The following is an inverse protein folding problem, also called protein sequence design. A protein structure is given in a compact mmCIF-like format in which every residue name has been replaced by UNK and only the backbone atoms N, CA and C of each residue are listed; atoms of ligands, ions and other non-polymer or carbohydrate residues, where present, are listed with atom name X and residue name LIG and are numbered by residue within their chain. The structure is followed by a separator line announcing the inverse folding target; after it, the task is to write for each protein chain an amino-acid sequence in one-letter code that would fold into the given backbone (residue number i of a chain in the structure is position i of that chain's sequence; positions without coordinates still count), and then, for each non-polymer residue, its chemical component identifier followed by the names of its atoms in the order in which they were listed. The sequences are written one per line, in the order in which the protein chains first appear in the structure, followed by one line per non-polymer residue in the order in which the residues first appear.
data_IF_107374515857
#
_entry.id   IF_107374515857
#
_cell.length_a   1.000
_cell.length_b   1.000
_cell.length_c   1.000
_cell.angle_alpha   90.00
_cell.angle_beta   90.00
_cell.angle_gamma   90.00
#
_symmetry.space_group_name_H-M   'P 1'
#
loop_
_entity.id
_entity.type
_entity.pdbx_description
1 polymer ?
#
# COMPACT_ATOMS: atom_id res chain seq x y z
N UNK A 1 -10.04 5.28 -20.80
CA UNK A 1 -10.29 4.38 -20.46
C UNK A 1 -9.61 3.03 -21.34
N UNK A 2 -9.50 3.11 -22.42
CA UNK A 2 -8.40 2.30 -23.19
C UNK A 2 -7.53 2.27 -22.82
N UNK A 3 -6.50 3.02 -22.53
CA UNK A 3 -5.49 2.72 -21.76
C UNK A 3 -5.30 2.14 -20.56
N UNK A 4 -5.93 2.54 -19.75
CA UNK A 4 -6.10 2.10 -18.38
C UNK A 4 -6.17 0.38 -18.50
N UNK A 5 -7.23 -0.08 -19.10
CA UNK A 5 -7.48 -1.40 -20.00
C UNK A 5 -6.47 -2.17 -20.70
N UNK A 6 -5.67 -1.38 -21.51
CA UNK A 6 -3.92 -1.82 -22.14
C UNK A 6 -3.34 -2.02 -20.73
N UNK A 7 -2.88 -1.00 -19.88
CA UNK A 7 -2.11 -0.79 -19.08
C UNK A 7 -2.08 -2.19 -17.90
N UNK A 8 -3.73 -2.29 -17.35
CA UNK A 8 -4.00 -4.05 -17.37
C UNK A 8 -3.41 -5.13 -17.76
N UNK A 9 -3.73 -4.84 -18.57
CA UNK A 9 -3.64 -6.29 -19.49
C UNK A 9 -1.78 -6.57 -19.86
N UNK A 10 -1.51 -5.99 -19.99
CA UNK A 10 0.10 -5.79 -19.84
C UNK A 10 0.95 -6.24 -19.11
N UNK A 11 0.20 -5.35 -17.86
CA UNK A 11 0.91 -5.91 -16.04
C UNK A 11 0.38 -7.46 -16.04
N UNK A 12 -1.01 -8.28 -15.91
CA UNK A 12 -1.76 -9.06 -16.06
C UNK A 12 -0.63 -10.11 -16.76
N UNK A 13 -0.36 -9.52 -18.12
CA UNK A 13 0.60 -11.07 -19.09
C UNK A 13 1.79 -10.93 -18.38
N UNK A 14 2.11 -9.18 -18.44
CA UNK A 14 3.63 -9.90 -18.05
C UNK A 14 3.83 -10.10 -17.27
N UNK A 15 3.27 -10.27 -15.40
CA UNK A 15 3.37 -10.81 -14.39
C UNK A 15 3.25 -12.48 -14.31
N UNK A 16 2.07 -12.70 -15.15
CA UNK A 16 1.81 -14.21 -15.22
C UNK A 16 3.34 -14.95 -16.07
N UNK A 17 3.85 -14.53 -17.02
CA UNK A 17 4.74 -15.19 -17.56
C UNK A 17 6.41 -14.89 -16.69
N UNK A 18 6.81 -13.71 -15.98
CA UNK A 18 7.18 -14.23 -14.76
C UNK A 18 7.12 -15.25 -13.86
N UNK A 19 5.82 -15.63 -13.55
CA UNK A 19 5.72 -16.51 -12.61
C UNK A 19 5.75 -17.85 -13.49
N UNK A 20 5.74 -18.14 -14.49
CA UNK A 20 6.13 -19.11 -15.73
C UNK A 20 7.61 -19.39 -15.36
N UNK A 21 8.34 -18.47 -15.72
CA UNK A 21 9.51 -18.51 -15.83
C UNK A 21 10.05 -18.92 -14.44
N UNK A 22 9.79 -18.62 -13.05
CA UNK A 22 10.00 -18.40 -12.12
C UNK A 22 10.06 -19.83 -11.38
N UNK A 23 8.83 -20.80 -11.80
CA UNK A 23 7.71 -21.42 -11.11
C UNK A 23 7.67 -22.83 -12.02
N UNK A 24 8.00 -22.56 -13.21
CA UNK A 24 7.54 -23.84 -14.46
C UNK A 24 8.89 -24.02 -14.67
N UNK A 25 9.45 -23.22 -15.38
CA UNK A 25 10.78 -23.33 -15.88
C UNK A 25 12.12 -23.23 -15.48
N UNK A 26 12.14 -22.65 -13.96
CA UNK A 26 12.84 -22.79 -12.89
C UNK A 26 14.15 -21.90 -13.17
N UNK A 27 13.74 -20.58 -13.89
CA UNK A 27 14.86 -19.79 -14.32
C UNK A 27 15.16 -18.85 -13.35
N UNK A 28 14.80 -18.39 -11.87
CA UNK A 28 14.90 -18.16 -10.97
C UNK A 28 16.16 -19.18 -9.87
N UNK A 29 17.29 -18.96 -10.83
CA UNK A 29 18.67 -19.39 -9.59
C UNK A 29 18.83 -18.23 -8.51
N UNK A 30 19.51 -18.79 -7.59
CA UNK A 30 19.79 -17.92 -6.31
C UNK A 30 20.48 -16.29 -6.62
N UNK A 31 21.01 -16.35 -8.14
CA UNK A 31 21.76 -14.72 -8.33
C UNK A 31 20.58 -14.04 -9.15
N UNK A 32 19.48 -14.92 -9.83
CA UNK A 32 18.74 -14.29 -10.55
C UNK A 32 17.43 -13.31 -9.36
N UNK A 33 17.45 -14.31 -7.95
CA UNK A 33 16.52 -14.06 -6.85
C UNK A 33 17.12 -12.54 -6.58
N UNK A 34 18.40 -12.75 -5.76
CA UNK A 34 19.46 -11.86 -5.61
C UNK A 34 19.22 -10.54 -5.66
N UNK A 35 19.25 -10.36 -7.44
CA UNK A 35 18.66 -9.20 -8.67
C UNK A 35 17.46 -8.83 -8.15
N UNK A 36 16.50 -9.88 -8.25
CA UNK A 36 14.77 -9.27 -7.86
C UNK A 36 14.97 -8.56 -6.79
N UNK A 37 15.56 -9.15 -5.45
CA UNK A 37 15.92 -8.57 -3.89
C UNK A 37 16.28 -6.81 -4.25
N UNK A 38 17.48 -7.05 -4.93
CA UNK A 38 18.02 -5.63 -4.68
C UNK A 38 16.99 -4.62 -5.80
N UNK A 39 16.10 -5.06 -7.02
CA UNK A 39 15.57 -4.38 -7.67
C UNK A 39 14.14 -3.97 -6.85
N UNK A 40 13.80 -4.71 -6.01
CA UNK A 40 12.58 -4.49 -5.10
C UNK A 40 13.14 -3.51 -4.33
N UNK A 41 14.25 -3.23 -3.76
CA UNK A 41 14.70 -2.93 -2.89
C UNK A 41 15.07 -1.31 -2.80
N UNK A 42 15.72 -0.98 -4.55
CA UNK A 42 15.82 0.06 -5.10
C UNK A 42 13.95 1.00 -5.59
N UNK A 43 13.32 -0.10 -6.02
CA UNK A 43 11.75 0.41 -6.31
C UNK A 43 11.41 1.22 -5.02
N UNK A 44 11.53 0.66 -4.01
CA UNK A 44 10.49 0.97 -2.26
C UNK A 44 11.62 2.55 -2.29
N UNK A 45 13.06 2.39 -2.48
CA UNK A 45 13.27 3.89 -2.08
C UNK A 45 12.99 4.45 -2.90
N UNK A 46 12.65 4.56 -4.31
CA UNK A 46 12.18 5.31 -5.27
C UNK A 46 10.64 6.23 -4.41
N UNK A 47 9.90 4.95 -4.00
CA UNK A 47 8.50 5.46 -3.78
C UNK A 47 8.62 6.21 -2.29
N UNK A 48 9.91 5.90 -1.47
CA UNK A 48 9.90 6.65 -0.29
C UNK A 48 10.57 8.09 -0.84
N UNK A 49 11.17 8.45 -1.17
CA UNK A 49 11.74 9.81 -2.41
C UNK A 49 10.34 10.43 -2.74
N UNK A 50 9.29 9.67 -3.66
CA UNK A 50 8.40 10.21 -4.37
C UNK A 50 6.92 10.70 -2.77
N UNK A 51 6.97 10.06 -1.72
CA UNK A 51 6.29 10.03 -0.88
C UNK A 51 6.74 11.67 0.18
N UNK A 52 8.52 11.56 0.06
CA UNK A 52 9.27 12.56 0.87
C UNK A 52 8.92 13.99 0.27
N UNK A 53 8.64 14.04 -1.06
CA UNK A 53 8.36 15.55 -2.02
C UNK A 53 6.91 15.84 -1.81
N UNK A 54 5.82 14.78 -0.94
CA UNK A 54 4.68 15.32 -0.32
C UNK A 54 4.52 15.54 1.05
N UNK A 55 5.36 15.02 1.87
CA UNK A 55 5.55 15.51 3.16
C UNK A 55 6.54 17.01 2.83
N UNK A 56 7.55 16.76 2.43
CA UNK A 56 8.08 18.17 2.11
C UNK A 56 6.70 19.50 1.92
N UNK A 57 5.74 19.08 0.48
CA UNK A 57 5.17 20.23 0.13
C UNK A 57 4.01 20.40 1.44
N UNK A 58 3.47 19.32 2.63
CA UNK A 58 3.07 19.71 3.95
C UNK A 58 3.74 20.90 4.57
N UNK A 59 4.79 19.88 4.70
CA UNK A 59 6.05 20.86 5.93
C UNK A 59 5.92 22.78 5.84
N UNK A 60 6.50 22.77 4.46
CA UNK A 60 6.76 23.67 4.13
C UNK A 60 5.07 24.45 3.92
N UNK A 61 3.95 24.66 3.70
CA UNK A 61 2.58 24.81 4.05
C UNK A 61 2.66 25.53 5.29
N UNK A 62 2.51 23.95 6.70
CA UNK A 62 2.10 24.21 7.34
C UNK A 62 3.04 25.26 8.56
N UNK A 63 4.57 24.78 8.09
CA UNK A 63 5.40 25.77 9.49
C UNK A 63 5.97 26.94 9.11
N UNK A 64 5.10 26.98 7.69
CA UNK A 64 5.00 28.69 7.49
C UNK A 64 3.97 29.35 7.00
N UNK A 65 2.67 29.26 7.39
CA UNK A 65 1.28 29.89 6.96
C UNK A 65 1.05 30.83 6.51
N UNK A 66 0.75 31.08 4.74
CA UNK A 66 0.82 32.59 4.38
C UNK A 66 -0.33 33.48 5.29
N UNK A 67 -0.58 34.95 5.17
CA UNK A 67 -1.81 35.71 5.37
C UNK A 67 -3.26 35.42 4.73
N UNK A 68 -3.18 34.82 3.86
CA UNK A 68 -3.95 34.21 3.03
C UNK A 68 -4.62 32.78 3.92
N UNK A 69 -4.35 32.46 4.88
CA UNK A 69 -4.45 31.11 5.45
C UNK A 69 -4.43 31.64 6.51
N UNK A 70 -4.43 32.95 6.94
CA UNK A 70 -5.09 33.46 8.32
C UNK A 70 -3.43 33.82 9.43
N UNK A 71 -1.86 33.46 8.75
CA UNK A 71 -0.81 33.00 9.43
C UNK A 71 -1.08 31.67 10.54
N UNK A 72 -1.74 31.01 10.53
CA UNK A 72 -2.01 29.43 11.28
C UNK A 72 -2.13 28.38 10.53
N UNK A 73 -2.11 27.08 11.51
CA UNK A 73 -1.95 25.79 11.00
C UNK A 73 -3.18 25.52 11.89
N UNK A 74 -4.37 24.77 11.21
CA UNK A 74 -4.78 24.21 10.31
C UNK A 74 -5.23 25.79 9.81
N UNK A 75 -5.00 26.45 8.79
CA UNK A 75 -5.88 27.53 8.16
C UNK A 75 -7.63 27.72 8.96
N UNK A 76 -7.54 28.78 8.96
CA UNK A 76 -9.12 29.69 9.40
C UNK A 76 -10.43 29.14 8.62
N UNK A 77 -11.17 28.19 8.94
CA UNK A 77 -12.17 27.58 8.70
C UNK A 77 -12.01 26.66 8.27
N UNK A 78 -11.01 25.82 8.05
CA UNK A 78 -10.46 24.63 8.13
C UNK A 78 -10.88 23.68 9.46
N UNK A 79 -11.79 22.36 9.52
CA UNK A 79 -11.83 21.47 11.07
C UNK A 79 -11.41 20.34 10.86
N UNK A 80 -10.15 20.33 11.12
CA UNK A 80 -9.49 18.55 10.58
C UNK A 80 -10.34 17.79 11.70
N UNK A 81 -9.56 16.34 10.88
CA UNK A 81 -10.47 15.19 11.31
C UNK A 81 -9.55 14.73 12.87
N UNK A 82 -10.62 14.55 13.96
CA UNK A 82 -9.79 14.13 15.12
C UNK A 82 -8.49 12.83 15.06
N UNK A 83 -7.43 12.95 14.96
CA UNK A 83 -6.92 11.77 15.28
C UNK A 83 -6.82 10.59 15.56
N UNK A 84 -7.85 10.74 17.20
CA UNK A 84 -8.25 9.48 18.05
C UNK A 84 -9.19 8.89 17.79
N UNK A 85 -10.17 9.52 16.12
CA UNK A 85 -10.81 8.31 15.90
C UNK A 85 -10.73 7.35 14.49
N UNK A 86 -10.96 7.37 13.47
CA UNK A 86 -10.84 6.50 12.30
C UNK A 86 -9.25 6.15 12.29
N UNK A 87 -8.74 7.27 11.76
CA UNK A 87 -7.48 7.68 11.61
C UNK A 87 -6.46 6.73 12.89
N UNK A 88 -7.09 6.83 13.90
CA UNK A 88 -6.23 5.76 14.93
C UNK A 88 -6.76 4.29 15.02
N UNK A 89 -7.61 4.06 14.68
CA UNK A 89 -8.36 2.70 14.10
C UNK A 89 -7.84 2.25 12.79
N UNK A 90 -7.33 3.01 11.75
CA UNK A 90 -6.74 2.76 10.50
C UNK A 90 -4.95 2.36 10.92
N UNK A 91 -4.72 3.20 11.99
CA UNK A 91 -3.28 3.21 11.77
C UNK A 91 -3.17 1.41 13.12
N UNK A 92 -3.83 1.33 14.05
CA UNK A 92 -4.06 0.14 14.40
C UNK A 92 -4.17 -1.31 13.14
N UNK A 93 -5.33 -1.37 12.48
CA UNK A 93 -5.59 -2.08 11.69
C UNK A 93 -4.63 -2.19 10.59
N UNK A 94 -3.33 -0.99 10.19
CA UNK A 94 -2.24 -1.75 9.81
C UNK A 94 -1.14 -2.23 10.26
N UNK A 95 -1.30 -1.71 11.46
CA UNK A 95 0.07 -2.45 12.97
C UNK A 95 -0.53 -4.06 12.79
N UNK A 96 -1.67 -4.03 13.08
CA UNK A 96 -2.40 -6.00 13.13
C UNK A 96 -2.21 -6.73 12.10
N UNK A 97 -2.36 -6.08 10.53
CA UNK A 97 -2.03 -7.14 9.10
C UNK A 97 -0.33 -6.94 9.22
N UNK A 98 0.60 -6.13 9.31
CA UNK A 98 1.98 -6.33 9.41
C UNK A 98 2.47 -7.66 10.60
N UNK A 99 1.47 -7.92 11.64
CA UNK A 99 1.64 -8.56 12.74
C UNK A 99 1.65 -10.17 11.80
N UNK A 100 -0.13 -10.26 10.95
CA UNK A 100 -0.78 -11.21 10.12
C UNK A 100 0.48 -11.72 9.09
N UNK A 101 0.98 -10.82 8.50
CA UNK A 101 2.14 -11.00 7.27
C UNK A 101 3.54 -11.50 7.60
N UNK A 102 3.72 -11.80 8.92
CA UNK A 102 4.43 -11.69 9.08
C UNK A 102 4.21 -13.14 9.79
N UNK A 103 3.48 -13.58 10.70
CA UNK A 103 2.38 -14.91 10.66
C UNK A 103 2.53 -15.84 9.43
N UNK A 104 1.96 -15.00 8.71
CA UNK A 104 1.91 -15.66 7.19
C UNK A 104 3.45 -16.29 6.69
N UNK A 105 4.02 -15.32 6.69
CA UNK A 105 5.48 -15.49 6.05
C UNK A 105 6.54 -16.84 7.24
N UNK A 106 6.46 -17.09 8.51
CA UNK A 106 6.55 -17.82 9.51
C UNK A 106 6.17 -19.43 9.24
N UNK A 107 5.07 -19.07 9.11
CA UNK A 107 4.30 -20.62 8.68
C UNK A 107 4.38 -20.94 7.01
N UNK A 108 4.97 -19.91 6.03
CA UNK A 108 4.75 -20.51 4.47
C UNK A 108 6.54 -20.90 4.72
N UNK A 109 7.64 -20.25 5.84
CA UNK A 109 9.11 -21.39 5.99
C UNK A 109 9.15 -22.43 7.21
N UNK A 110 8.02 -22.80 7.76
CA UNK A 110 7.52 -23.82 8.79
C UNK A 110 7.04 -25.11 7.51
N UNK A 111 6.06 -24.48 6.48
CA UNK A 111 5.81 -25.49 5.46
C UNK A 111 4.03 -25.61 5.83
N UNK A 112 3.65 -24.92 7.26
CA UNK A 112 2.84 -24.98 7.41
C UNK A 112 1.56 -24.37 6.53
N UNK A 113 0.65 -25.29 5.82
CA UNK A 113 -0.14 -24.11 4.16
C UNK A 113 -1.04 -23.61 5.11
N UNK A 114 -1.97 -24.62 5.78
CA UNK A 114 -3.43 -23.82 6.31
C UNK A 114 -3.11 -22.63 7.02
N UNK A 115 -2.04 -22.54 8.04
CA UNK A 115 -1.75 -21.44 9.03
C UNK A 115 -1.34 -19.92 7.73
N UNK A 116 -0.57 -20.32 6.87
CA UNK A 116 -0.27 -19.36 5.94
C UNK A 116 -1.14 -18.64 5.30
N UNK A 117 -2.06 -20.04 4.77
CA UNK A 117 -3.55 -18.98 3.95
C UNK A 117 -4.23 -18.38 5.02
N UNK A 118 -4.74 -19.01 5.99
CA UNK A 118 -5.29 -18.09 6.99
C UNK A 118 -4.64 -16.50 7.33
N UNK A 119 -3.04 -16.67 7.58
CA UNK A 119 -2.72 -15.46 8.06
C UNK A 119 -2.85 -14.51 7.23
N UNK A 120 -2.64 -15.50 5.40
CA UNK A 120 -2.34 -14.47 4.63
C UNK A 120 -3.48 -13.63 4.35
N UNK A 121 -5.08 -14.72 4.26
CA UNK A 121 -6.14 -14.02 3.90
C UNK A 121 -6.52 -12.92 5.48
N UNK A 122 -6.60 -12.96 6.69
CA UNK A 122 -6.78 -12.13 7.58
C UNK A 122 -6.03 -10.93 7.11
N UNK A 123 -4.80 -10.60 6.71
CA UNK A 123 -3.90 -9.50 6.24
C UNK A 123 -4.62 -9.02 4.50
N UNK A 124 -5.39 -9.76 4.04
CA UNK A 124 -5.75 -9.14 2.74
C UNK A 124 -7.09 -8.08 3.61
N UNK A 125 -7.99 -9.41 4.21
CA UNK A 125 -9.35 -8.33 4.94
C UNK A 125 -8.81 -7.29 5.15
N UNK A 126 -8.12 -7.42 6.55
CA UNK A 126 -7.32 -5.75 6.85
C UNK A 126 -6.99 -4.90 6.30
N UNK A 127 -6.37 -4.81 5.20
CA UNK A 127 -6.24 -4.01 4.09
C UNK A 127 -7.47 -3.44 3.15
N UNK A 128 -8.26 -4.48 2.98
CA UNK A 128 -9.66 -4.24 2.53
C UNK A 128 -10.47 -2.99 3.29
N UNK A 129 -10.65 -3.32 4.75
CA UNK A 129 -11.04 -2.61 5.82
C UNK A 129 -10.23 -1.33 6.06
N UNK A 130 -9.09 -1.11 6.20
CA UNK A 130 -8.57 0.15 5.83
C UNK A 130 -8.82 0.63 4.82
N UNK A 131 -9.10 -0.17 3.66
CA UNK A 131 -9.39 1.26 2.25
C UNK A 131 -11.03 1.47 2.49
N UNK A 132 -11.96 0.47 3.29
CA UNK A 132 -12.84 1.11 3.14
C UNK A 132 -13.32 2.33 4.32
N UNK A 133 -12.48 2.22 5.58
CA UNK A 133 -11.79 3.26 6.45
C UNK A 133 -11.77 4.63 6.04
N UNK A 134 -11.24 4.55 4.67
CA UNK A 134 -9.95 5.53 4.43
C UNK A 134 -11.63 6.07 3.32
N UNK A 135 -11.97 5.08 2.70
CA UNK A 135 -13.23 6.13 1.58
C UNK A 135 -14.12 6.74 2.49
N UNK A 136 -15.11 6.02 3.52
CA UNK A 136 -15.74 6.58 4.80
C UNK A 136 -15.20 7.82 5.23
N UNK A 137 -13.74 8.36 5.46
CA UNK A 137 -13.38 9.39 5.89
C UNK A 137 -13.20 10.22 5.17
N UNK A 138 -13.25 10.27 3.85
CA UNK A 138 -13.57 11.05 2.60
C UNK A 138 -14.64 11.09 2.12
N UNK A 139 -15.30 10.80 2.68
CA UNK A 139 -16.93 11.10 2.59
C UNK A 139 -17.36 12.04 3.50
N UNK A 140 -16.81 11.71 4.88
CA UNK A 140 -17.73 12.22 6.09
C UNK A 140 -16.52 13.35 5.84
N UNK A 141 -15.24 13.36 5.47
CA UNK A 141 -14.39 15.30 5.65
C UNK A 141 -15.15 16.04 5.81
N UNK A 142 -15.25 17.44 6.08
CA UNK A 142 -15.89 18.54 6.35
C UNK A 142 -14.93 19.35 5.37
N UNK A 143 -13.84 18.69 4.52
CA UNK A 143 -12.55 19.39 3.51
C UNK A 143 -12.94 18.89 2.43
N UNK A 144 -12.47 19.59 1.16
CA UNK A 144 -12.38 18.67 0.23
C UNK A 144 -10.32 19.18 -0.59
N UNK A 145 -10.71 18.34 -1.51
CA UNK A 145 -9.13 18.49 -2.57
C UNK A 145 -8.96 20.01 -2.57
N UNK A 146 -9.99 21.01 -3.15
CA UNK A 146 -10.21 22.20 -3.62
C UNK A 146 -9.97 23.26 -2.36
N UNK A 147 -9.96 22.81 -0.94
CA UNK A 147 -10.09 23.86 0.26
C UNK A 147 -8.69 23.91 0.58
N UNK A 148 -8.17 24.81 -0.50
CA UNK A 148 -6.70 25.51 -0.54
C UNK A 148 -5.63 24.28 0.03
N UNK A 149 -4.43 24.32 0.33
CA UNK A 149 -2.87 23.92 0.59
C UNK A 149 -3.56 22.70 1.39
N UNK A 150 -4.21 22.69 2.51
CA UNK A 150 -4.51 22.10 3.59
C UNK A 150 -4.89 21.18 2.95
N UNK A 151 -6.23 21.38 2.34
CA UNK A 151 -7.23 20.23 1.52
C UNK A 151 -6.37 19.88 0.31
N UNK A 152 -5.76 20.14 -0.50
CA UNK A 152 -4.31 19.66 -1.45
C UNK A 152 -3.35 18.63 -0.78
N UNK A 153 -2.77 19.39 0.36
CA UNK A 153 -1.97 18.38 0.66
C UNK A 153 -2.23 16.97 1.52
N UNK A 154 -3.48 17.05 2.19
CA UNK A 154 -3.91 16.37 2.77
C UNK A 154 -4.31 14.67 1.57
N UNK A 155 -5.08 15.30 0.83
CA UNK A 155 -6.04 14.65 0.15
C UNK A 155 -4.52 13.95 -0.84
N UNK A 156 -3.95 14.61 -1.51
CA UNK A 156 -2.56 13.87 -2.53
C UNK A 156 -1.54 13.01 -2.06
N UNK A 157 -0.98 13.49 -0.27
CA UNK A 157 -0.26 12.48 0.19
C UNK A 157 -1.36 11.06 0.85
N UNK A 158 -2.44 11.01 1.67
CA UNK A 158 -2.96 10.09 1.65
C UNK A 158 -4.19 9.30 0.86
N UNK A 159 -4.17 10.32 -0.41
CA UNK A 159 -4.74 9.65 -1.73
C UNK A 159 -3.52 9.12 -1.98
N UNK A 160 -2.81 9.13 -2.46
CA UNK A 160 -1.53 8.26 -2.96
C UNK A 160 -1.35 6.90 -2.25
N UNK A 161 -0.69 7.41 -1.03
CA UNK A 161 -0.71 6.20 0.58
C UNK A 161 -1.99 5.33 0.23
N UNK A 162 -3.38 5.44 -0.54
CA UNK A 162 -5.10 4.71 -0.13
C UNK A 162 -4.30 3.68 -1.53
N UNK A 163 -3.87 4.39 -2.69
CA UNK A 163 -3.89 4.05 -3.97
C UNK A 163 -2.41 2.94 -3.93
N UNK A 164 -1.66 3.07 -2.86
CA UNK A 164 -0.30 2.20 -2.84
C UNK A 164 -0.59 0.85 -1.86
N UNK A 165 -1.69 1.29 -0.95
CA UNK A 165 -2.51 -0.05 0.21
C UNK A 165 -3.18 -0.97 -0.88
N UNK A 166 -3.88 -0.05 -1.85
CA UNK A 166 -4.26 -1.06 -2.99
C UNK A 166 -3.72 -1.89 -3.75
N UNK A 167 -2.66 -1.06 -4.07
CA UNK A 167 -1.61 -1.93 -4.80
C UNK A 167 -1.38 -3.35 -4.16
N UNK A 168 -0.78 -2.97 -3.23
CA UNK A 168 -0.56 -3.98 -1.96
C UNK A 168 -1.53 -4.95 -1.61
N UNK A 169 -2.64 -4.88 -1.46
CA UNK A 169 -3.87 -5.83 -1.33
C UNK A 169 -4.01 -6.62 -2.47
N UNK A 170 -4.05 -5.68 -3.43
CA UNK A 170 -3.77 -6.94 -4.72
C UNK A 170 -2.68 -7.57 -5.18
N UNK A 171 -1.82 -7.45 -4.86
CA UNK A 171 0.13 -8.51 -4.94
C UNK A 171 -0.42 -9.32 -3.84
N UNK A 172 -0.54 -8.95 -2.44
CA UNK A 172 -1.12 -9.86 -2.08
C UNK A 172 -2.22 -10.97 -1.69
N UNK A 173 -3.40 -10.57 -2.52
CA UNK A 173 -3.94 -11.51 -3.49
C UNK A 173 -3.48 -12.09 -4.18
N UNK A 174 -2.59 -11.82 -5.17
CA UNK A 174 -1.99 -12.48 -6.56
C UNK A 174 -1.39 -13.85 -5.18
N UNK A 175 -0.19 -13.68 -4.35
CA UNK A 175 0.13 -14.67 -3.29
C UNK A 175 -0.87 -15.31 -3.05
N UNK A 176 -1.54 -15.16 -2.49
CA UNK A 176 -2.96 -16.22 -1.63
C UNK A 176 -2.75 -17.10 -3.14
N UNK A 177 -3.63 -16.32 -4.11
CA UNK A 177 -4.23 -17.37 -5.57
C UNK A 177 -2.65 -18.46 -5.88
N UNK A 178 -1.72 -17.94 -5.62
CA UNK A 178 -0.21 -18.76 -5.71
C UNK A 178 0.18 -19.74 -4.91
N UNK A 179 -0.22 -19.47 -3.71
CA UNK A 179 0.03 -19.96 -2.77
C UNK A 179 -0.95 -21.59 -2.85
N UNK A 180 -2.55 -21.14 -2.97
CA UNK A 180 -3.80 -22.07 -3.28
C UNK A 180 -3.07 -22.76 -4.29
N UNK A 181 -2.41 -22.22 -5.74
CA UNK A 181 -2.11 -23.60 -6.72
C UNK A 181 -0.82 -24.44 -6.35
N UNK A 182 0.40 -24.04 -5.03
CA UNK A 182 1.07 -24.11 -4.60
C UNK A 182 2.70 -23.88 -5.43
N UNK A 183 2.56 -22.51 -5.90
CA UNK A 183 3.89 -21.88 -6.47
C UNK A 183 5.09 -22.09 -5.51
N UNK A 184 4.34 -21.38 -4.52
CA UNK A 184 5.43 -21.48 -3.38
C UNK A 184 6.16 -22.75 -2.64
N UNK A 185 7.54 -22.74 -2.10
CA UNK A 185 8.43 -23.37 -1.30
C UNK A 185 8.68 -22.59 0.32
N UNK A 186 8.90 -23.49 1.02
CA UNK A 186 9.74 -23.03 2.38
C UNK A 186 10.91 -22.31 2.04
N UNK A 187 11.64 -22.36 0.69
CA UNK A 187 12.46 -22.01 0.60
C UNK A 187 12.96 -21.12 -0.59
N UNK A 188 11.73 -21.19 -1.85
CA UNK A 188 11.90 -19.72 -2.76
C UNK A 188 10.27 -19.73 -2.80
N UNK A 189 9.77 -18.48 -2.14
CA UNK A 189 8.86 -17.46 -2.33
C UNK A 189 8.77 -16.26 -2.95
#
# INVERSE_FOLDING_TARGET
LAGLLANSLTMYQWWRDVIREGTFQGHHTPVVQKGLRYGMVLFIISEVFFFAGFFWAFYHSSLAPTPELGGCWPPAGIIPLNPLDVPLLNTSVLLASGVSITWAHHSLMEGERSHMIQALLITILLGAYFTALQAFEYIESPFTIADGVYGSTFFMATGFHGLHVLIGTTFLLVCMIRQLLYHFTATHH
#
